data_IF_093730327585
#
_entry.id   IF_093730327585
#
_cell.length_a   1.000
_cell.length_b   1.000
_cell.length_c   1.000
_cell.angle_alpha   90.00
_cell.angle_beta   90.00
_cell.angle_gamma   90.00
#
_symmetry.space_group_name_H-M   'P 1'
#
loop_
_entity.id
_entity.type
_entity.pdbx_description
1 polymer ?
#
# COMPACT_ATOMS: atom_id res chain seq x y z
N UNK A 1 -22.90 -2.69 3.70
CA UNK A 1 -22.18 -1.58 3.63
C UNK A 1 -20.96 -2.30 4.22
N UNK A 2 -19.74 -1.33 3.95
CA UNK A 2 -18.27 -2.14 4.03
C UNK A 2 -18.16 -1.35 5.50
N UNK A 3 -17.59 -2.30 6.46
CA UNK A 3 -17.05 -1.34 7.58
C UNK A 3 -15.71 -1.99 7.75
N UNK A 4 -14.79 -0.87 7.80
CA UNK A 4 -13.19 -1.54 7.78
C UNK A 4 -12.59 -1.04 9.05
N UNK A 5 -11.21 -1.50 8.98
CA UNK A 5 -9.92 -1.25 9.91
C UNK A 5 -9.06 -1.34 9.26
N UNK A 6 -7.57 -0.51 10.19
CA UNK A 6 -6.67 -1.47 10.11
C UNK A 6 -6.19 -2.39 11.22
N UNK A 7 -5.66 -3.51 10.15
CA UNK A 7 -5.38 -5.04 10.68
C UNK A 7 -3.67 -5.02 10.65
N UNK A 8 -3.53 -5.76 11.55
CA UNK A 8 -1.82 -5.99 11.97
C UNK A 8 -1.72 -7.49 10.67
N UNK A 9 -1.00 -7.26 10.06
CA UNK A 9 -0.26 -9.06 9.41
C UNK A 9 1.18 -9.27 9.72
N UNK A 10 1.36 -8.99 10.99
CA UNK A 10 2.36 -9.74 11.68
C UNK A 10 2.25 -11.04 12.15
N UNK A 11 3.31 -11.74 11.92
CA UNK A 11 3.41 -13.53 11.83
C UNK A 11 2.78 -13.83 9.89
N UNK A 12 2.95 -12.94 9.27
CA UNK A 12 2.39 -13.32 7.89
C UNK A 12 1.69 -12.46 7.38
N UNK A 13 1.36 -11.90 5.81
CA UNK A 13 0.02 -11.37 5.79
C UNK A 13 -1.48 -11.70 5.83
N UNK A 14 -1.68 -13.25 5.96
CA UNK A 14 -2.80 -13.64 5.97
C UNK A 14 -3.49 -13.47 7.04
N UNK A 15 -2.72 -13.33 8.35
CA UNK A 15 -3.09 -12.79 9.43
C UNK A 15 -3.94 -12.04 9.62
N UNK A 16 -3.60 -11.20 7.96
CA UNK A 16 -4.68 -9.85 8.67
C UNK A 16 -6.31 -10.09 8.06
N UNK A 17 -6.19 -11.28 7.32
CA UNK A 17 -7.66 -11.36 7.17
C UNK A 17 -8.23 -11.49 8.38
N UNK A 18 -7.70 -12.97 9.23
CA UNK A 18 -7.89 -13.22 10.53
C UNK A 18 -7.99 -12.40 11.61
N UNK A 19 -7.41 -11.29 11.83
CA UNK A 19 -7.53 -10.35 12.49
C UNK A 19 -9.05 -9.43 12.16
N UNK A 20 -9.17 -9.03 10.55
CA UNK A 20 -10.19 -8.47 10.81
C UNK A 20 -11.53 -9.58 11.08
N UNK A 21 -11.80 -10.26 10.19
CA UNK A 21 -12.90 -11.41 10.97
C UNK A 21 -12.93 -11.33 12.60
N UNK A 22 -11.64 -11.39 13.38
CA UNK A 22 -11.86 -11.28 14.49
C UNK A 22 -12.96 -10.10 15.19
N UNK A 23 -12.19 -9.11 14.21
CA UNK A 23 -13.28 -7.66 15.04
C UNK A 23 -14.06 -7.38 13.99
N UNK A 24 -15.11 -8.90 13.09
CA UNK A 24 -16.47 -8.55 12.86
C UNK A 24 -16.65 -7.86 11.52
N UNK A 25 -15.20 -7.36 11.36
CA UNK A 25 -15.79 -6.42 10.23
C UNK A 25 -15.27 -7.33 8.44
N UNK A 26 -15.56 -6.61 7.32
CA UNK A 26 -15.61 -6.99 6.06
C UNK A 26 -14.48 -6.18 4.88
N UNK A 27 -13.99 -5.23 5.76
CA UNK A 27 -12.68 -4.31 4.90
C UNK A 27 -12.23 -4.57 5.73
N UNK A 28 -10.87 -4.09 5.28
CA UNK A 28 -8.98 -4.47 6.38
C UNK A 28 -8.56 -3.29 5.14
N UNK A 29 -7.53 -2.33 5.80
CA UNK A 29 -6.48 -2.22 5.56
C UNK A 29 -5.55 -2.43 6.23
N UNK A 30 -4.15 -3.21 5.38
CA UNK A 30 -2.81 -3.37 5.76
C UNK A 30 -1.90 -3.14 5.39
N UNK A 31 -0.76 -3.59 5.74
CA UNK A 31 0.71 -3.04 5.47
C UNK A 31 1.23 -4.57 5.43
N UNK A 32 1.70 -4.73 4.23
CA UNK A 32 2.36 -6.05 4.03
C UNK A 32 3.57 -6.68 4.39
N UNK A 33 4.05 -5.32 5.15
CA UNK A 33 5.71 -5.46 5.58
C UNK A 33 5.49 -5.06 7.31
N UNK A 34 7.08 -4.87 7.47
CA UNK A 34 6.29 -4.59 8.67
C UNK A 34 6.85 -2.73 8.79
N UNK A 35 5.91 -1.96 8.94
CA UNK A 35 5.84 -0.99 8.74
C UNK A 35 7.13 0.36 9.18
N UNK A 36 7.79 0.01 10.11
CA UNK A 36 9.30 0.77 10.05
C UNK A 36 10.30 -0.02 9.62
N UNK A 37 10.26 -0.82 8.33
CA UNK A 37 11.23 -1.33 7.87
C UNK A 37 10.81 -1.11 6.23
N UNK A 38 12.24 -0.51 5.54
CA UNK A 38 11.64 -0.22 4.20
C UNK A 38 11.48 -2.05 3.43
N UNK A 39 10.62 -1.80 2.52
CA UNK A 39 10.25 -2.88 1.88
C UNK A 39 11.38 -3.02 0.73
N UNK A 40 12.25 -3.74 0.06
CA UNK A 40 12.74 -3.93 -0.79
C UNK A 40 12.95 -5.14 -1.62
N UNK A 41 11.97 -6.55 -0.84
CA UNK A 41 12.06 -7.33 -1.89
C UNK A 41 10.89 -7.65 -1.61
N UNK A 42 10.64 -8.11 -3.31
CA UNK A 42 8.73 -8.35 -3.64
C UNK A 42 8.48 -9.88 -2.61
N UNK A 43 7.03 -9.67 -2.29
CA UNK A 43 6.37 -10.79 -1.52
C UNK A 43 6.13 -12.11 -2.59
N UNK A 44 6.95 -13.00 -1.85
CA UNK A 44 6.93 -14.49 -2.85
C UNK A 44 5.69 -14.93 -2.99
N UNK A 45 5.62 -15.49 -4.28
CA UNK A 45 4.36 -16.57 -4.40
C UNK A 45 3.44 -17.22 -3.85
N UNK A 46 4.29 -18.17 -3.00
CA UNK A 46 4.16 -18.68 -2.25
C UNK A 46 3.09 -17.91 -0.33
N UNK A 47 3.71 -17.00 -0.13
CA UNK A 47 2.98 -15.90 0.48
C UNK A 47 1.40 -15.38 0.24
N UNK A 48 1.31 -14.99 -1.74
CA UNK A 48 0.44 -14.73 -1.77
C UNK A 48 -0.21 -15.82 -2.01
N UNK A 49 -0.32 -16.58 -2.16
CA UNK A 49 -0.77 -18.37 -2.78
C UNK A 49 -1.84 -18.59 -1.33
N UNK A 50 -0.54 -18.41 0.14
CA UNK A 50 -1.33 -18.71 1.24
C UNK A 50 -2.35 -17.41 1.82
N UNK A 51 -1.96 -16.34 1.05
CA UNK A 51 -3.35 -15.38 1.22
C UNK A 51 -4.36 -15.33 0.97
N UNK A 52 -4.35 -15.73 -0.45
CA UNK A 52 -5.47 -16.12 -1.35
C UNK A 52 -6.30 -17.27 -0.85
N UNK A 53 -5.68 -18.18 -0.64
CA UNK A 53 -6.46 -19.52 0.35
C UNK A 53 -6.95 -18.94 1.51
N UNK A 54 -6.55 -18.01 2.17
CA UNK A 54 -7.33 -18.03 3.15
C UNK A 54 -8.08 -16.66 2.75
N UNK A 55 -7.75 -15.69 1.94
CA UNK A 55 -9.00 -14.80 1.57
C UNK A 55 -10.03 -15.72 0.90
N UNK A 56 -10.37 -16.91 -0.06
CA UNK A 56 -11.22 -17.42 -0.62
C UNK A 56 -12.44 -18.08 0.58
N UNK A 57 -11.87 -18.08 1.99
CA UNK A 57 -12.48 -18.69 2.80
C UNK A 57 -13.09 -17.89 4.30
N UNK A 58 -12.49 -16.49 3.92
CA UNK A 58 -13.24 -15.30 4.45
C UNK A 58 -14.18 -14.60 3.88
N UNK A 59 -14.82 -13.78 5.15
CA UNK A 59 -15.81 -12.60 4.76
C UNK A 59 -15.26 -11.23 4.58
N UNK A 60 -13.75 -11.54 4.20
CA UNK A 60 -13.36 -9.74 3.95
C UNK A 60 -14.00 -9.88 2.30
N UNK A 61 -14.24 -8.31 2.00
CA UNK A 61 -14.59 -7.85 0.44
C UNK A 61 -13.51 -7.06 0.15
N UNK A 62 -13.02 -6.31 0.92
CA UNK A 62 -12.42 -4.65 0.52
C UNK A 62 -10.65 -4.89 1.26
N UNK A 63 -10.17 -4.67 0.32
CA UNK A 63 -8.80 -4.39 0.59
C UNK A 63 -7.54 -3.43 0.14
N UNK A 64 -7.92 -2.60 1.90
CA UNK A 64 -6.97 -1.13 1.17
C UNK A 64 -5.25 -1.33 1.83
N UNK A 65 -4.26 -1.18 0.86
CA UNK A 65 -2.89 -1.70 0.93
C UNK A 65 -2.65 -0.20 1.49
N UNK A 66 -1.77 -0.08 2.86
CA UNK A 66 -1.13 1.31 2.78
C UNK A 66 0.54 1.08 2.76
N UNK A 67 0.81 2.05 2.39
CA UNK A 67 2.30 2.36 2.54
C UNK A 67 2.89 2.33 3.87
N UNK A 68 4.54 2.08 3.76
CA UNK A 68 5.17 2.21 5.04
C UNK A 68 5.09 3.58 5.50
N UNK A 69 5.14 3.88 6.48
CA UNK A 69 5.51 5.03 7.29
C UNK A 69 6.53 6.28 7.23
N UNK A 70 7.81 5.21 6.51
CA UNK A 70 9.00 5.82 6.50
C UNK A 70 8.96 6.71 4.53
N UNK A 71 8.25 5.97 3.79
CA UNK A 71 7.71 6.78 2.39
C UNK A 71 7.27 8.21 2.38
N UNK A 72 8.46 9.23 2.13
CA UNK A 72 8.66 10.35 1.68
C UNK A 72 8.63 10.82 0.17
N UNK A 73 8.18 11.00 -0.36
CA UNK A 73 8.37 11.48 -2.19
C UNK A 73 8.87 12.92 -2.17
N UNK A 74 8.36 13.39 -1.47
CA UNK A 74 9.07 14.95 -1.22
C UNK A 74 10.28 15.50 -0.62
N UNK A 75 11.25 13.97 -0.59
CA UNK A 75 12.92 14.26 -0.12
C UNK A 75 13.62 14.82 -0.88
N UNK A 76 14.46 15.47 -0.84
CA UNK A 76 15.82 15.59 -1.78
C UNK A 76 16.90 14.68 -1.48
N UNK A 77 17.12 13.97 -0.16
CA UNK A 77 17.45 13.04 -0.39
C UNK A 77 17.29 11.42 -1.43
N UNK A 78 18.40 11.22 -2.24
CA UNK A 78 18.18 10.41 -3.68
C UNK A 78 18.12 9.35 -2.92
N UNK A 79 18.77 8.82 -2.07
CA UNK A 79 18.53 7.24 -1.06
C UNK A 79 17.39 7.02 -0.65
N UNK A 80 16.96 8.04 0.38
CA UNK A 80 15.49 7.66 0.76
C UNK A 80 14.07 7.62 -0.29
N UNK A 81 14.88 8.95 -1.29
CA UNK A 81 13.73 9.23 -2.36
C UNK A 81 13.61 7.66 -3.05
N UNK A 82 14.97 6.72 -3.47
CA UNK A 82 14.91 5.72 -4.03
C UNK A 82 14.18 4.54 -3.27
N UNK A 83 14.20 4.15 -2.21
CA UNK A 83 13.92 3.27 -0.90
C UNK A 83 12.55 3.61 -1.04
N UNK A 84 11.73 5.04 -1.25
CA UNK A 84 9.94 4.93 -0.82
C UNK A 84 9.50 4.88 -2.00
N UNK A 85 9.87 5.10 -3.46
CA UNK A 85 9.81 4.08 -4.75
C UNK A 85 9.56 2.68 -4.42
N UNK A 86 10.81 2.24 -4.15
CA UNK A 86 10.87 0.74 -4.24
C UNK A 86 10.16 0.02 -3.28
N UNK A 87 9.94 0.74 -2.44
CA UNK A 87 8.80 0.22 -1.27
C UNK A 87 6.93 0.37 -1.63
N UNK A 88 6.79 1.53 -2.61
CA UNK A 88 5.50 1.86 -3.12
C UNK A 88 5.47 0.49 -4.13
N UNK A 89 6.60 0.13 -5.11
CA UNK A 89 6.66 -1.20 -6.38
C UNK A 89 6.73 -2.26 -5.50
N UNK A 90 7.10 -2.82 -4.58
CA UNK A 90 6.79 -3.55 -3.26
C UNK A 90 5.68 -3.82 -3.76
N UNK A 91 4.92 -2.88 -2.63
CA UNK A 91 3.22 -2.90 -2.35
C UNK A 91 2.10 -3.06 -3.51
N UNK A 92 2.70 -2.39 -5.00
CA UNK A 92 1.91 -2.46 -6.08
C UNK A 92 2.02 -3.64 -6.20
N UNK A 93 2.99 -4.07 -6.59
CA UNK A 93 3.64 -5.47 -7.23
C UNK A 93 2.20 -6.27 -6.70
N UNK A 94 2.32 -6.44 -4.62
CA UNK A 94 1.52 -7.15 -3.92
C UNK A 94 0.40 -7.18 -4.52
N UNK A 95 -0.50 -6.02 -4.50
CA UNK A 95 -1.65 -5.43 -5.30
C UNK A 95 -2.11 -6.09 -6.39
N UNK A 96 -1.23 -6.46 -7.62
CA UNK A 96 -1.55 -6.16 -8.90
C UNK A 96 -1.98 -8.10 -8.69
N UNK A 97 -0.49 -8.50 -8.23
CA UNK A 97 -0.85 -10.49 -8.11
C UNK A 97 -2.09 -11.19 -7.21
N UNK A 98 -2.30 -10.21 -5.94
CA UNK A 98 -3.47 -10.77 -5.40
C UNK A 98 -4.06 -10.48 -6.11
N UNK A 99 -4.90 -9.05 -7.21
CA UNK A 99 -5.95 -8.60 -7.60
C UNK A 99 -6.30 -9.51 -8.86
N UNK A 100 -4.90 -10.21 -9.71
CA UNK A 100 -5.32 -11.04 -9.99
C UNK A 100 -5.86 -12.63 -9.80
N UNK A 101 -5.00 -13.12 -8.50
CA UNK A 101 -5.91 -14.14 -7.94
C UNK A 101 -6.81 -14.31 -7.92
N UNK A 102 -8.00 -12.97 -7.29
CA UNK A 102 -9.11 -12.63 -6.80
C UNK A 102 -9.89 -13.26 -8.05
N UNK A 103 -9.45 -12.42 -9.27
CA UNK A 103 -9.84 -12.67 -10.61
C UNK A 103 -9.82 -14.33 -10.99
N UNK A 104 -9.05 -14.90 -11.24
CA UNK A 104 -8.50 -16.04 -11.24
C UNK A 104 -9.52 -17.19 -10.69
N UNK A 105 -8.93 -17.30 -9.42
CA UNK A 105 -10.31 -18.04 -8.26
C UNK A 105 -11.29 -17.62 -8.22
N UNK A 106 -12.07 -16.50 -8.91
CA UNK A 106 -12.97 -16.09 -8.25
C UNK A 106 -13.89 -15.81 -7.00
N UNK A 107 -13.03 -15.54 -6.44
CA UNK A 107 -12.96 -14.94 -4.96
C UNK A 107 -13.87 -13.45 -5.02
N UNK A 108 -15.05 -13.27 -4.14
CA UNK A 108 -15.79 -12.21 -3.91
C UNK A 108 -15.27 -11.15 -2.92
N UNK A 109 -14.06 -10.41 -3.76
CA UNK A 109 -13.34 -9.76 -2.62
C UNK A 109 -12.71 -8.48 -3.38
N UNK A 110 -12.23 -7.81 -3.41
CA UNK A 110 -11.17 -6.76 -4.11
C UNK A 110 -10.39 -6.11 -3.65
N UNK A 111 -9.24 -5.53 -4.23
CA UNK A 111 -8.21 -4.89 -4.08
C UNK A 111 -8.65 -3.81 -4.24
N UNK A 112 -8.63 -2.31 -3.20
CA UNK A 112 -8.90 -0.75 -3.29
C UNK A 112 -7.84 0.22 -4.22
N UNK A 113 -6.73 -0.46 -3.80
CA UNK A 113 -5.35 0.09 -4.10
C UNK A 113 -4.32 -0.02 -3.45
N UNK A 114 -3.38 1.34 -3.19
CA UNK A 114 -2.15 1.46 -2.13
C UNK A 114 -1.82 2.53 -1.90
N UNK A 115 -2.57 2.75 -0.96
CA UNK A 115 -2.62 4.08 -0.23
C UNK A 115 -1.34 5.01 0.53
N UNK A 116 -0.75 6.07 0.76
CA UNK A 116 0.18 6.21 1.02
C UNK A 116 0.09 7.79 1.46
N UNK A 117 0.95 8.33 2.20
CA UNK A 117 1.31 9.61 2.38
C UNK A 117 2.46 10.00 1.26
N UNK A 118 1.98 10.92 1.15
CA UNK A 118 2.85 11.78 -0.57
C UNK A 118 4.45 12.37 0.26
N UNK A 119 4.11 12.56 1.76
CA UNK A 119 5.22 12.63 2.36
C UNK A 119 5.16 14.25 2.61
N UNK A 120 6.05 15.02 3.01
CA UNK A 120 6.23 16.29 3.95
C UNK A 120 7.52 17.17 3.07
N UNK A 121 7.06 17.80 2.62
CA UNK A 121 8.14 19.23 2.18
C UNK A 121 8.93 19.56 3.60
N UNK A 122 10.88 19.85 3.33
CA UNK A 122 11.58 19.70 4.11
C UNK A 122 12.36 20.45 3.74
N UNK A 123 13.26 20.15 2.83
CA UNK A 123 14.26 20.29 2.05
C UNK A 123 13.87 21.72 0.81
N UNK A 124 13.27 20.80 0.54
CA UNK A 124 12.75 21.39 -1.35
C UNK A 124 11.81 22.28 -1.05
N UNK A 125 11.35 23.66 -2.35
CA UNK A 125 10.03 24.34 -2.08
C UNK A 125 9.04 23.72 -2.43
N UNK A 126 7.65 24.19 -2.42
CA UNK A 126 6.72 23.12 -2.60
C UNK A 126 6.64 22.84 -3.79
N UNK A 127 6.83 23.60 -4.59
CA UNK A 127 6.51 23.02 -5.76
C UNK A 127 7.59 21.95 -6.79
N UNK A 128 8.62 22.66 -5.94
CA UNK A 128 9.68 20.84 -6.05
C UNK A 128 9.03 19.83 -5.85
N UNK A 129 8.55 19.99 -4.21
CA UNK A 129 8.07 18.67 -3.70
C UNK A 129 6.89 18.22 -4.60
N UNK A 130 6.12 18.64 -5.02
CA UNK A 130 4.96 18.66 -5.86
C UNK A 130 5.63 17.65 -7.33
N UNK A 131 6.72 18.46 -7.97
CA UNK A 131 7.33 17.72 -9.15
C UNK A 131 7.77 15.72 -8.88
N UNK A 132 8.40 16.27 -7.49
CA UNK A 132 9.36 15.02 -7.50
C UNK A 132 8.04 14.17 -7.11
N UNK A 133 7.49 14.48 -6.66
CA UNK A 133 6.13 13.25 -5.58
C UNK A 133 5.56 12.88 -7.43
N UNK A 134 4.96 13.87 -8.11
CA UNK A 134 4.46 13.28 -9.53
C UNK A 134 5.65 11.96 -10.28
N UNK A 135 6.58 13.01 -10.16
CA UNK A 135 8.06 12.02 -10.75
C UNK A 135 7.92 10.52 -10.27
N UNK A 136 7.93 10.62 -8.54
CA UNK A 136 8.23 9.20 -7.78
C UNK A 136 7.05 8.25 -8.17
N UNK A 137 5.92 9.02 -8.10
CA UNK A 137 4.71 7.83 -8.70
C UNK A 137 4.69 7.68 -9.63
N UNK A 138 4.87 8.27 -11.08
CA UNK A 138 5.16 8.31 -12.26
C UNK A 138 6.13 6.53 -12.42
N UNK A 139 7.01 6.70 -11.82
CA UNK A 139 7.97 6.06 -11.98
C UNK A 139 7.69 4.57 -11.50
N UNK A 140 6.72 4.61 -10.39
CA UNK A 140 6.58 3.49 -9.76
C UNK A 140 5.54 2.45 -10.44
N UNK A 141 4.52 3.58 -11.32
CA UNK A 141 3.23 3.16 -12.28
C UNK A 141 4.55 2.56 -13.15
N UNK A 142 5.23 2.90 -13.84
CA UNK A 142 6.02 2.89 -15.16
C UNK A 142 6.84 1.17 -14.65
N UNK A 143 7.18 1.01 -13.08
CA UNK A 143 7.89 -0.35 -13.03
C UNK A 143 7.02 -1.51 -12.41
N UNK A 144 5.42 -1.43 -12.33
CA UNK A 144 5.00 -2.53 -12.38
C UNK A 144 3.22 -1.66 -12.70
N UNK A 145 3.62 -3.00 -14.10
CA UNK A 145 2.72 -2.61 -15.50
C UNK A 145 1.13 -3.75 -14.77
N UNK A 146 -0.10 -2.85 -14.78
CA UNK A 146 -1.09 -2.84 -14.31
C UNK A 146 -2.30 -2.50 -14.55
N UNK A 147 -3.07 -2.55 -13.48
CA UNK A 147 -4.66 -1.73 -13.52
C UNK A 147 -4.67 -1.36 -11.88
N UNK A 148 -3.90 -1.41 -10.91
CA UNK A 148 -3.93 -1.25 -9.45
C UNK A 148 -3.69 0.04 -9.57
N UNK A 149 -4.42 0.64 -8.35
CA UNK A 149 -3.74 2.55 -8.11
C UNK A 149 -3.44 2.80 -7.34
N UNK A 150 -2.50 3.65 -7.25
CA UNK A 150 -1.92 4.50 -6.08
C UNK A 150 -2.91 5.62 -5.72
N UNK A 151 -2.86 5.74 -4.47
CA UNK A 151 -4.10 6.80 -3.69
C UNK A 151 -3.23 7.55 -2.87
N UNK A 152 -3.55 8.94 -2.78
CA UNK A 152 -3.06 9.87 -2.00
C UNK A 152 -3.45 9.99 -0.89
N UNK A 153 -2.99 9.79 0.25
CA UNK A 153 -3.58 10.08 1.48
C UNK A 153 -3.33 11.66 2.04
N UNK A 154 -5.13 12.18 1.75
CA UNK A 154 -4.84 13.78 2.08
C UNK A 154 -4.12 13.69 3.88
N UNK A 155 -3.79 14.69 4.09
CA UNK A 155 -3.18 15.01 5.59
C UNK A 155 -4.15 16.25 6.60
N UNK A 156 -3.74 16.34 7.28
CA UNK A 156 -4.27 17.15 8.31
C UNK A 156 -3.91 18.87 8.03
N UNK A 157 -2.81 18.90 7.33
CA UNK A 157 -1.93 20.17 6.81
C UNK A 157 -1.16 20.78 7.85
N UNK A 158 -0.82 20.21 9.05
CA UNK A 158 0.09 20.45 10.23
C UNK A 158 1.66 20.35 9.50
N UNK A 159 2.35 21.37 9.54
CA UNK A 159 3.82 21.05 9.68
C UNK A 159 3.70 21.05 8.03
N UNK A 160 5.16 21.02 7.50
CA UNK A 160 5.41 20.64 6.05
C UNK A 160 4.75 19.68 5.42
N UNK A 161 3.39 18.99 5.82
CA UNK A 161 3.13 17.93 5.08
C UNK A 161 1.91 18.30 3.95
N UNK A 162 2.39 17.44 2.93
CA UNK A 162 1.65 17.61 1.66
C UNK A 162 0.44 16.95 1.50
N UNK A 163 -0.88 17.49 0.51
CA UNK A 163 -1.46 16.49 0.15
C UNK A 163 -3.09 16.95 1.29
N UNK A 164 -2.57 18.47 1.57
CA UNK A 164 -3.52 19.30 2.47
C UNK A 164 -4.90 19.79 1.06
N UNK A 165 -4.38 19.85 0.02
CA UNK A 165 -5.63 21.04 -1.12
C UNK A 165 -5.73 20.21 -2.13
#
# INVERSE_FOLDING_TARGET
MYLGIHVSSSGGIQNSITNGEKYGVNSIQIMPTAPMRWATKLITDEQIDIFLDTLERSSIKKILIHGIYLTNLAREDKQLFHLGKMGLVVYLDFAERVAKGIKERKIDSEILGVCFHPGSQKELSYEDSLERISYGMQWVLDEVKGNQKLLIETTAGTGGNLGRN
#
